data_IF_322327906014
#
_entry.id   IF_322327906014
#
_cell.length_a   1.000
_cell.length_b   1.000
_cell.length_c   1.000
_cell.angle_alpha   90.00
_cell.angle_beta   90.00
_cell.angle_gamma   90.00
#
_symmetry.space_group_name_H-M   'P 1'
#
loop_
_entity.id
_entity.type
_entity.pdbx_description
1 polymer ?
#
# COMPACT_ATOMS: atom_id res chain seq x y z
N UNK A 1 -3.46 -17.18 16.20
CA UNK A 1 -2.47 -17.75 15.61
C UNK A 1 -2.43 -16.83 14.11
N UNK A 2 -1.26 -16.45 13.53
CA UNK A 2 -1.10 -16.15 12.32
C UNK A 2 -0.59 -17.02 11.05
N UNK A 3 -0.78 -17.16 9.70
CA UNK A 3 -0.18 -17.84 9.01
C UNK A 3 0.70 -17.34 7.92
N UNK A 4 1.72 -16.64 8.19
CA UNK A 4 2.22 -15.75 6.97
C UNK A 4 2.88 -16.24 5.92
N UNK A 5 3.51 -17.57 6.03
CA UNK A 5 4.08 -18.18 5.26
C UNK A 5 3.41 -17.83 3.32
N UNK A 6 1.77 -17.52 3.66
CA UNK A 6 1.21 -17.90 2.28
C UNK A 6 1.48 -16.25 1.81
N UNK A 7 1.47 -15.01 2.70
CA UNK A 7 2.20 -14.03 2.56
C UNK A 7 3.62 -13.77 1.59
N UNK A 8 4.62 -14.36 2.19
CA UNK A 8 5.73 -14.38 1.76
C UNK A 8 5.76 -15.23 0.69
N UNK A 9 5.01 -16.12 0.35
CA UNK A 9 4.89 -17.33 -1.06
C UNK A 9 4.70 -16.15 -1.91
N UNK A 10 3.34 -15.68 -1.54
CA UNK A 10 2.75 -14.39 -2.79
C UNK A 10 3.39 -13.43 -2.72
N UNK A 11 4.40 -13.33 -2.58
CA UNK A 11 5.52 -11.89 -2.47
C UNK A 11 6.59 -12.33 -3.24
N UNK A 12 6.82 -13.88 -3.11
CA UNK A 12 7.69 -14.23 -3.85
C UNK A 12 7.81 -14.76 -5.49
N UNK A 13 6.30 -14.93 -5.71
CA UNK A 13 6.08 -15.76 -6.67
C UNK A 13 4.23 -14.96 -7.43
N UNK A 14 3.83 -14.70 -6.54
CA UNK A 14 2.82 -13.62 -7.62
C UNK A 14 1.44 -14.80 -6.92
N UNK A 15 0.02 -14.20 -7.15
CA UNK A 15 -0.96 -14.78 -7.04
C UNK A 15 -1.39 -16.16 -8.30
N UNK A 16 -0.60 -15.96 -9.41
CA UNK A 16 -0.85 -16.67 -10.29
C UNK A 16 -0.35 -17.86 -10.46
N UNK A 17 0.77 -18.37 -9.48
CA UNK A 17 2.06 -18.93 -9.35
C UNK A 17 1.55 -20.35 -8.90
N UNK A 18 2.66 -21.51 -9.44
CA UNK A 18 2.06 -22.45 -8.81
C UNK A 18 2.57 -22.96 -7.62
N UNK A 19 3.45 -21.88 -7.07
CA UNK A 19 3.97 -21.81 -5.62
C UNK A 19 3.25 -21.61 -4.67
N UNK A 20 2.04 -20.41 -5.31
CA UNK A 20 1.28 -20.08 -4.02
C UNK A 20 -0.37 -21.01 -4.29
N UNK A 21 -0.44 -21.68 -5.14
CA UNK A 21 -1.59 -22.94 -5.51
C UNK A 21 -0.90 -24.03 -4.44
N UNK A 22 0.57 -24.38 -4.45
CA UNK A 22 1.00 -25.51 -3.72
C UNK A 22 0.67 -25.28 -2.13
N UNK A 23 1.08 -23.78 -2.08
CA UNK A 23 1.07 -23.51 -0.28
C UNK A 23 -0.15 -23.71 0.19
N UNK A 24 -1.47 -23.01 -0.67
CA UNK A 24 -2.91 -23.09 0.03
C UNK A 24 -3.14 -24.18 -0.22
N UNK A 25 -3.44 -25.12 -0.83
CA UNK A 25 -3.28 -26.87 -0.64
C UNK A 25 -2.92 -27.90 0.35
N UNK A 26 -1.72 -26.91 0.61
CA UNK A 26 -1.02 -27.40 2.23
C UNK A 26 -1.58 -26.67 3.21
N UNK A 27 -1.88 -25.78 3.12
CA UNK A 27 -2.77 -24.80 4.36
C UNK A 27 -3.86 -25.45 5.06
N UNK A 28 -4.74 -25.26 3.34
CA UNK A 28 -6.37 -26.43 4.13
C UNK A 28 -5.98 -28.02 4.52
N UNK A 29 -4.77 -28.63 4.14
CA UNK A 29 -4.91 -29.93 5.03
C UNK A 29 -4.43 -29.17 6.24
N UNK A 30 -3.41 -28.34 6.27
CA UNK A 30 -3.03 -27.88 7.61
C UNK A 30 -3.69 -27.70 8.64
N UNK A 31 -4.92 -26.78 8.40
CA UNK A 31 -5.76 -26.43 8.99
C UNK A 31 -7.22 -27.05 9.11
N UNK A 32 -7.21 -28.27 8.35
CA UNK A 32 -7.92 -29.79 8.38
C UNK A 32 -7.22 -30.34 9.78
N UNK A 33 -6.54 -30.48 9.79
CA UNK A 33 -5.64 -31.56 11.16
C UNK A 33 -5.67 -30.86 12.35
N UNK A 34 -5.74 -29.09 12.21
CA UNK A 34 -5.17 -28.52 13.43
C UNK A 34 -7.10 -28.20 14.07
N UNK A 35 -7.90 -28.14 13.02
CA UNK A 35 -9.59 -28.16 13.90
C UNK A 35 -9.81 -28.99 14.34
N UNK A 36 -9.57 -30.50 13.64
CA UNK A 36 -9.78 -32.15 14.00
C UNK A 36 -9.50 -32.22 15.35
N UNK A 37 -7.84 -31.60 15.61
CA UNK A 37 -7.08 -32.03 16.97
C UNK A 37 -8.35 -30.57 17.86
N UNK A 38 -8.20 -29.72 17.87
CA UNK A 38 -9.16 -28.82 18.66
C UNK A 38 -10.92 -29.28 18.82
N UNK A 39 -11.35 -30.13 17.92
CA UNK A 39 -12.90 -30.33 18.09
C UNK A 39 -12.77 -32.22 18.94
N UNK A 40 -11.56 -32.75 18.71
CA UNK A 40 -11.30 -33.79 19.55
C UNK A 40 -11.09 -33.59 20.85
N UNK A 41 -10.25 -32.29 21.52
CA UNK A 41 -10.04 -31.59 22.68
C UNK A 41 -10.80 -30.64 23.86
N UNK A 42 -11.84 -30.42 22.74
CA UNK A 42 -12.87 -29.69 23.59
C UNK A 42 -14.36 -29.73 23.23
N UNK A 43 -14.54 -30.45 22.23
CA UNK A 43 -15.81 -30.82 21.28
C UNK A 43 -16.10 -29.72 20.72
N UNK A 44 -16.84 -30.09 19.53
CA UNK A 44 -17.07 -29.11 17.89
C UNK A 44 -18.03 -27.99 18.62
N UNK A 45 -18.82 -28.45 19.03
CA UNK A 45 -19.69 -27.21 20.28
C UNK A 45 -19.20 -26.03 20.82
N UNK A 46 -17.74 -26.32 21.16
CA UNK A 46 -17.48 -25.48 22.11
C UNK A 46 -16.14 -24.99 21.75
N UNK A 47 -16.01 -24.72 20.35
CA UNK A 47 -15.22 -24.13 19.56
C UNK A 47 -15.73 -23.03 18.67
N UNK A 48 -15.38 -21.45 18.65
CA UNK A 48 -15.88 -20.61 17.23
C UNK A 48 -14.64 -20.49 16.75
N UNK A 49 -14.83 -20.45 15.01
CA UNK A 49 -13.72 -20.32 14.52
C UNK A 49 -13.60 -19.05 13.44
N UNK A 50 -12.92 -17.90 13.44
CA UNK A 50 -12.86 -17.23 12.54
C UNK A 50 -11.49 -16.94 11.83
N UNK A 51 -11.98 -17.03 10.60
CA UNK A 51 -10.95 -17.04 9.98
C UNK A 51 -10.90 -16.20 8.82
N UNK A 52 -9.49 -15.16 8.17
CA UNK A 52 -9.78 -14.07 7.75
C UNK A 52 -8.50 -13.90 7.11
N UNK A 53 -8.21 -12.97 6.28
CA UNK A 53 -6.83 -12.27 5.56
C UNK A 53 -6.61 -11.07 6.40
N UNK A 54 -5.64 -10.10 6.60
CA UNK A 54 -5.17 -9.26 6.39
C UNK A 54 -5.73 -8.03 5.67
N UNK A 55 -4.93 -8.79 4.61
CA UNK A 55 -5.28 -8.31 3.20
C UNK A 55 -5.50 -9.10 1.95
N UNK A 56 -5.61 -8.21 1.09
CA UNK A 56 -5.84 -9.57 -0.58
C UNK A 56 -3.97 -9.34 -1.45
N UNK A 57 -4.40 -9.87 -2.38
CA UNK A 57 -2.99 -9.41 -3.60
C UNK A 57 -3.43 -9.06 -4.93
N UNK A 58 -2.79 -8.56 -5.72
CA UNK A 58 -2.97 -8.25 -6.97
C UNK A 58 -2.49 -9.18 -8.37
N UNK A 59 -3.26 -9.73 -9.34
CA UNK A 59 -2.25 -10.34 -10.31
C UNK A 59 -0.87 -8.89 -10.42
N UNK A 60 0.22 -9.56 -10.92
CA UNK A 60 1.60 -8.68 -11.66
C UNK A 60 0.64 -8.44 -12.92
N UNK A 61 1.48 -7.03 -13.02
CA UNK A 61 1.11 -6.34 -14.53
C UNK A 61 1.55 -6.88 -15.86
N UNK A 62 2.60 -7.67 -15.76
CA UNK A 62 2.91 -8.49 -16.47
C UNK A 62 1.65 -9.87 -16.98
N UNK A 63 1.39 -10.34 -16.08
CA UNK A 63 -0.19 -11.38 -16.27
C UNK A 63 -1.43 -10.85 -16.46
N UNK A 64 -1.63 -9.59 -15.81
CA UNK A 64 -2.87 -8.56 -16.14
C UNK A 64 -2.82 -8.20 -17.39
N UNK A 65 -2.32 -7.93 -18.25
CA UNK A 65 -1.87 -7.74 -19.39
C UNK A 65 -1.80 -8.81 -20.63
N UNK A 66 -1.63 -10.01 -20.20
CA UNK A 66 -1.55 -11.47 -20.92
C UNK A 66 -3.23 -11.35 -20.59
N UNK A 67 -4.49 -11.48 -19.71
CA UNK A 67 -5.31 -11.12 -19.19
C UNK A 67 -6.15 -9.98 -19.81
N UNK A 68 -5.78 -9.41 -20.82
CA UNK A 68 -6.39 -8.06 -21.54
C UNK A 68 -7.05 -6.80 -21.10
N UNK A 69 -5.58 -6.25 -20.26
CA UNK A 69 -5.65 -5.90 -19.20
C UNK A 69 -4.60 -4.57 -19.77
N UNK A 70 -5.02 -3.83 -20.58
CA UNK A 70 -2.98 -3.34 -21.20
C UNK A 70 -2.66 -2.75 -20.64
N UNK A 71 -3.40 -1.63 -19.72
CA UNK A 71 -2.95 -1.09 -18.50
C UNK A 71 -2.79 -0.70 -17.92
N UNK A 72 -2.12 -2.11 -17.40
CA UNK A 72 -1.76 -2.29 -16.33
C UNK A 72 -0.15 -2.58 -16.29
N UNK A 73 0.39 -1.81 -15.24
CA UNK A 73 2.00 -1.34 -15.25
C UNK A 73 2.55 -1.66 -13.55
N UNK A 74 3.82 -1.02 -13.54
CA UNK A 74 4.55 -1.35 -12.20
C UNK A 74 4.99 0.20 -12.43
N UNK A 75 5.05 0.82 -10.79
CA UNK A 75 4.59 2.22 -11.31
C UNK A 75 5.57 2.22 -9.90
N UNK A 76 6.89 2.78 -10.41
CA UNK A 76 7.94 3.34 -9.66
C UNK A 76 8.15 4.83 -9.05
N UNK A 77 7.62 5.50 -7.81
CA UNK A 77 7.87 6.88 -7.74
C UNK A 77 9.17 7.67 -6.89
N UNK A 78 10.13 6.17 -7.29
CA UNK A 78 11.64 6.08 -6.49
C UNK A 78 12.22 7.39 -7.09
N UNK A 79 12.39 7.15 -7.95
CA UNK A 79 12.60 8.27 -8.91
C UNK A 79 12.43 9.93 -8.49
N UNK A 80 11.24 10.05 -8.74
CA UNK A 80 10.68 11.24 -8.09
C UNK A 80 10.92 11.73 -6.80
N UNK A 81 11.01 10.86 -6.17
CA UNK A 81 11.38 10.91 -4.43
C UNK A 81 12.88 11.52 -4.32
N UNK A 82 13.53 10.49 -4.76
CA UNK A 82 15.09 11.11 -4.78
C UNK A 82 15.39 12.30 -5.66
N UNK A 83 14.74 12.64 -6.38
CA UNK A 83 15.30 13.94 -7.03
C UNK A 83 14.65 15.58 -6.28
N UNK A 84 13.53 14.69 -5.45
CA UNK A 84 13.11 15.99 -4.75
C UNK A 84 13.77 15.96 -3.99
N UNK A 85 14.54 14.88 -2.83
CA UNK A 85 14.93 14.77 -1.76
C UNK A 85 16.71 15.41 -2.14
N UNK A 86 17.30 15.24 -3.33
CA UNK A 86 18.31 15.79 -3.59
C UNK A 86 18.07 17.69 -3.99
N UNK A 87 17.56 18.11 -4.24
CA UNK A 87 16.77 19.02 -4.89
C UNK A 87 16.95 19.78 -2.97
N UNK A 88 16.55 19.52 -2.48
CA UNK A 88 16.16 19.54 -0.57
C UNK A 88 17.55 19.63 -0.11
N UNK A 89 18.44 18.77 -0.67
CA UNK A 89 19.74 18.62 0.02
C UNK A 89 21.09 19.86 -0.24
N UNK A 90 20.28 20.31 -1.45
CA UNK A 90 21.51 21.69 -1.97
C UNK A 90 21.10 22.36 -1.49
N UNK A 91 19.37 22.78 -0.34
CA UNK A 91 19.29 24.20 0.00
C UNK A 91 19.36 24.29 1.69
N UNK A 92 19.20 23.15 1.85
CA UNK A 92 18.87 22.89 3.51
C UNK A 92 19.66 21.50 3.68
N UNK A 93 20.46 21.91 5.04
CA UNK A 93 21.36 20.33 6.00
C UNK A 93 20.41 20.30 6.57
N UNK A 94 20.54 18.04 5.97
CA UNK A 94 19.96 17.31 6.98
C UNK A 94 19.55 15.90 5.76
N UNK A 95 18.99 15.47 6.26
CA UNK A 95 18.51 14.23 5.63
C UNK A 95 16.95 13.67 5.75
N UNK A 96 16.39 12.66 5.28
CA UNK A 96 14.74 12.29 5.56
C UNK A 96 14.19 13.32 5.31
N UNK A 97 13.86 13.68 4.45
CA UNK A 97 12.72 15.33 3.77
C UNK A 97 11.86 14.68 3.15
N UNK A 98 11.10 13.72 2.19
CA UNK A 98 10.06 13.32 1.69
C UNK A 98 10.52 11.15 2.23
N UNK A 99 9.48 10.85 2.14
CA UNK A 99 9.13 9.55 2.71
C UNK A 99 8.17 9.15 1.63
N UNK A 100 8.38 8.17 0.80
CA UNK A 100 7.41 7.33 0.09
C UNK A 100 6.96 6.29 0.27
N UNK A 101 5.71 5.38 0.91
CA UNK A 101 5.16 3.83 1.53
C UNK A 101 4.03 3.91 1.03
N UNK A 102 3.75 2.70 0.60
CA UNK A 102 2.39 2.11 0.62
C UNK A 102 1.44 2.94 -0.41
N UNK A 103 2.07 3.94 -1.29
CA UNK A 103 1.03 5.10 -1.79
C UNK A 103 1.36 6.23 -1.15
N UNK A 104 1.35 6.34 0.23
CA UNK A 104 1.80 7.56 1.34
C UNK A 104 3.26 8.55 1.09
N UNK A 105 3.08 9.67 0.59
CA UNK A 105 4.34 10.41 0.42
C UNK A 105 3.68 11.40 2.41
N UNK A 106 5.30 10.84 3.14
CA UNK A 106 5.13 11.33 4.05
C UNK A 106 6.28 12.55 4.37
N UNK A 107 5.96 13.52 5.12
CA UNK A 107 7.14 14.56 5.40
C UNK A 107 7.01 14.12 6.97
N UNK A 108 8.42 13.45 7.74
CA UNK A 108 8.26 13.41 8.58
C UNK A 108 8.72 14.65 9.74
N UNK A 109 9.23 15.58 9.50
CA UNK A 109 9.16 16.61 9.96
C UNK A 109 9.18 18.04 8.78
N UNK A 110 7.95 18.37 9.39
CA UNK A 110 7.61 19.42 8.26
C UNK A 110 7.69 20.89 8.65
N UNK A 111 8.14 21.10 9.86
CA UNK A 111 8.83 21.94 10.73
C UNK A 111 10.10 22.33 9.94
N UNK A 112 11.15 21.51 10.11
CA UNK A 112 12.43 21.47 9.50
C UNK A 112 12.57 22.08 8.12
N UNK A 113 12.09 21.78 7.69
CA UNK A 113 11.95 22.34 6.19
C UNK A 113 11.23 23.94 6.35
N UNK A 114 9.92 24.17 6.91
CA UNK A 114 9.56 25.69 6.99
C UNK A 114 10.55 26.68 7.68
N UNK A 115 11.34 26.63 8.87
CA UNK A 115 12.56 26.65 9.35
C UNK A 115 13.56 27.24 8.72
N UNK A 116 13.71 26.56 7.75
CA UNK A 116 14.71 27.01 6.16
C UNK A 116 14.14 28.00 4.78
N UNK A 117 12.85 28.26 5.27
CA UNK A 117 12.19 29.10 4.36
C UNK A 117 11.55 27.90 3.22
N UNK A 118 11.68 27.39 3.15
CA UNK A 118 11.26 25.95 2.09
C UNK A 118 9.47 26.03 2.34
N UNK A 119 9.05 26.80 0.98
CA UNK A 119 7.29 26.74 0.73
C UNK A 119 7.15 25.27 0.74
N UNK A 120 6.66 24.36 1.87
CA UNK A 120 6.55 22.92 1.67
C UNK A 120 5.59 22.54 0.73
N UNK A 121 4.36 23.42 0.80
CA UNK A 121 3.43 23.36 0.14
C UNK A 121 3.13 23.18 -1.40
N UNK A 122 4.60 24.33 -1.54
CA UNK A 122 5.05 24.35 -3.08
C UNK A 122 5.76 22.90 -3.67
N UNK A 123 6.71 22.59 -2.92
CA UNK A 123 7.34 21.01 -3.17
C UNK A 123 5.98 19.95 -2.85
N UNK A 124 5.46 20.21 -2.15
CA UNK A 124 4.15 18.44 -2.58
C UNK A 124 3.18 19.03 -3.63
N UNK A 125 3.23 20.15 -4.01
CA UNK A 125 2.50 20.45 -4.95
C UNK A 125 3.26 19.88 -6.37
N UNK A 126 4.36 20.11 -6.45
CA UNK A 126 4.96 19.84 -7.47
C UNK A 126 5.02 18.60 -7.75
N UNK A 127 5.24 17.53 -6.39
CA UNK A 127 5.11 16.25 -5.68
C UNK A 127 4.06 15.51 -6.84
N UNK A 128 2.80 16.01 -6.35
CA UNK A 128 1.81 15.62 -6.58
C UNK A 128 1.61 16.07 -7.83
N UNK A 129 1.86 16.59 -8.93
CA UNK A 129 1.74 16.60 -10.27
C UNK A 129 2.87 15.65 -10.79
N UNK A 130 3.60 15.12 -10.55
CA UNK A 130 4.90 14.60 -10.87
C UNK A 130 4.23 13.09 -10.69
N UNK A 131 3.62 12.87 -9.52
CA UNK A 131 3.29 11.03 -9.04
C UNK A 131 1.67 11.22 -10.47
N UNK A 132 0.91 12.21 -10.68
CA UNK A 132 -0.27 12.06 -11.15
C UNK A 132 -0.07 12.22 -12.44
N UNK A 133 1.49 12.01 -13.23
CA UNK A 133 1.89 12.01 -14.80
C UNK A 133 2.58 11.04 -14.68
N UNK A 134 2.69 9.73 -13.41
CA UNK A 134 2.63 8.73 -13.55
C UNK A 134 2.02 7.65 -14.24
N UNK A 135 2.42 6.63 -15.31
CA UNK A 135 1.48 5.56 -15.99
C UNK A 135 0.88 4.85 -14.72
N UNK A 136 -0.17 4.20 -14.47
CA UNK A 136 -0.89 3.41 -13.68
C UNK A 136 -1.12 4.46 -12.67
N UNK A 137 -0.76 5.73 -12.43
CA UNK A 137 -1.60 6.24 -11.36
C UNK A 137 -3.41 6.72 -11.75
N UNK A 138 -4.05 6.33 -10.56
CA UNK A 138 -5.68 6.86 -11.05
C UNK A 138 -5.58 8.53 -10.21
N UNK A 139 -5.09 8.33 -8.95
CA UNK A 139 -5.32 9.87 -8.14
C UNK A 139 -4.40 9.71 -7.16
N UNK A 140 -4.26 10.80 -6.91
CA UNK A 140 -3.24 11.67 -5.86
C UNK A 140 -4.01 12.89 -4.95
N UNK A 141 -4.18 12.79 -3.81
CA UNK A 141 -5.27 13.58 -3.41
C UNK A 141 -4.38 14.06 -2.08
N UNK A 142 -4.68 15.20 -1.60
CA UNK A 142 -4.27 15.63 0.27
C UNK A 142 -5.20 15.41 0.96
N UNK A 143 -4.91 14.70 2.01
CA UNK A 143 -5.41 13.80 3.37
C UNK A 143 -6.59 15.03 3.74
N UNK A 144 -6.08 15.57 4.24
CA UNK A 144 -6.60 17.25 4.47
C UNK A 144 -7.90 17.53 3.69
N UNK A 145 -7.90 17.29 2.50
CA UNK A 145 -9.04 17.40 1.66
C UNK A 145 -10.28 16.49 1.77
N UNK A 146 -9.47 15.18 2.60
CA UNK A 146 -10.44 13.97 2.64
C UNK A 146 -10.90 14.02 3.88
N UNK A 147 -10.73 14.64 5.10
CA UNK A 147 -10.91 15.03 6.60
C UNK A 147 -12.54 15.72 6.50
N UNK A 148 -13.17 14.85 7.04
CA UNK A 148 -14.28 15.61 7.72
C UNK A 148 -15.34 15.70 6.35
N UNK A 149 -15.72 14.82 5.92
CA UNK A 149 -16.32 14.36 4.15
C UNK A 149 -17.02 13.20 4.67
N UNK A 150 -18.24 13.08 4.89
CA UNK A 150 -19.23 12.02 4.52
C UNK A 150 -19.24 11.82 3.52
N UNK A 151 -19.02 10.64 3.05
CA UNK A 151 -18.24 10.56 1.42
C UNK A 151 -18.54 8.79 1.03
N UNK A 152 -19.31 9.27 -0.41
CA UNK A 152 -19.71 8.10 -1.09
C UNK A 152 -18.80 7.11 -1.75
N UNK A 153 -17.80 7.69 -1.86
CA UNK A 153 -16.80 7.71 -3.05
C UNK A 153 -15.44 6.31 -1.67
N UNK A 154 -15.57 4.66 -2.71
CA UNK A 154 -15.11 4.28 -1.57
C UNK A 154 -13.25 3.94 -1.69
N UNK A 155 -12.52 5.10 -2.33
CA UNK A 155 -11.18 5.31 -2.62
C UNK A 155 -11.05 6.43 -1.36
N UNK A 156 -11.64 7.79 -1.37
CA UNK A 156 -11.59 8.59 0.01
C UNK A 156 -11.88 8.03 0.69
N UNK A 157 -13.28 7.40 1.44
CA UNK A 157 -13.57 6.60 2.34
C UNK A 157 -12.02 5.09 2.67
N UNK A 158 -11.83 4.61 2.09
CA UNK A 158 -10.60 3.86 2.76
C UNK A 158 -9.58 4.75 3.04
N UNK A 159 -9.18 6.05 2.32
CA UNK A 159 -7.78 7.00 2.90
C UNK A 159 -8.20 7.32 4.33
N UNK A 160 -9.23 7.60 4.63
CA UNK A 160 -10.15 8.36 5.60
C UNK A 160 -10.03 7.71 6.76
N UNK A 161 -10.26 6.45 6.46
CA UNK A 161 -10.40 4.84 8.14
C UNK A 161 -8.76 5.07 7.48
N UNK A 162 -7.64 4.84 6.75
CA UNK A 162 -6.79 3.87 6.90
C UNK A 162 -5.32 5.19 7.68
N UNK A 163 -6.04 6.59 7.58
CA UNK A 163 -4.85 7.80 8.42
C UNK A 163 -5.22 7.83 9.43
N UNK A 164 -4.55 8.61 10.30
CA UNK A 164 -4.34 8.96 11.30
C UNK A 164 -4.29 10.29 10.92
N UNK A 165 -5.13 11.47 11.60
CA UNK A 165 -4.41 13.11 11.47
C UNK A 165 -3.35 13.22 11.73
N UNK A 166 -2.31 12.96 12.57
CA UNK A 166 -0.82 13.03 13.10
C UNK A 166 -0.28 12.88 12.32
N UNK A 167 -0.20 11.83 11.33
CA UNK A 167 0.20 10.44 10.86
C UNK A 167 1.46 11.39 9.58
N UNK A 168 1.49 12.85 9.62
CA UNK A 168 2.78 13.37 8.46
C UNK A 168 2.52 12.96 7.49
N UNK A 169 1.21 12.73 6.76
CA UNK A 169 1.06 12.34 5.05
C UNK A 169 0.37 13.38 4.89
N UNK A 170 1.18 13.82 3.79
CA UNK A 170 1.01 15.22 3.11
C UNK A 170 -0.02 14.63 1.63
N UNK A 171 0.54 13.66 1.10
CA UNK A 171 -0.24 12.78 0.10
C UNK A 171 -0.69 11.24 -0.19
N UNK A 172 -1.63 11.10 -0.81
CA UNK A 172 -2.03 9.95 -0.87
C UNK A 172 -2.39 9.03 -2.51
N UNK A 173 -1.49 8.23 -2.94
CA UNK A 173 -1.83 8.19 -3.72
C UNK A 173 -2.36 6.66 -4.23
N UNK A 174 -3.36 6.37 -5.55
CA UNK A 174 -4.47 5.16 -5.62
C UNK A 174 -3.60 4.97 -6.96
N UNK A 175 -3.50 3.71 -7.20
CA UNK A 175 -3.42 3.64 -8.63
C UNK A 175 -4.70 3.28 -9.22
N UNK A 176 -4.52 2.92 -10.65
CA UNK A 176 -5.64 2.54 -11.46
C UNK A 176 -5.69 0.63 -11.26
N UNK A 177 -6.60 -0.01 -11.84
CA UNK A 177 -6.72 -1.29 -11.37
C UNK A 177 -5.28 -1.96 -11.91
N UNK A 178 -5.00 -3.27 -11.26
CA UNK A 178 -3.90 -3.98 -11.50
C UNK A 178 -2.69 -3.33 -11.99
N UNK A 179 -2.51 -2.45 -11.89
CA UNK A 179 -1.38 -1.74 -11.48
C UNK A 179 -0.64 -1.84 -9.72
N UNK A 180 0.56 -2.01 -9.74
CA UNK A 180 1.48 -2.09 -8.44
C UNK A 180 2.64 -1.20 -8.14
N UNK A 181 2.86 -0.89 -7.16
CA UNK A 181 3.92 -0.63 -6.69
C UNK A 181 5.15 -1.29 -6.76
N UNK A 182 6.24 -0.42 -7.71
CA UNK A 182 7.81 -1.00 -7.74
C UNK A 182 8.89 -0.31 -7.16
#
# INVERSE_FOLDING_TARGET
>A
MSLSTTDYVGHAFGPDSREIHDQVVRLDRYLGRFLEQLFVRYGRNNVLVVLTADHGVTPYPERARALGHAGAVRVIPDTIIQSVNAALDQRVAGADWLQFESGMLILPDRSKLFAHGVNVDSVVTDVATRLRALAGVARVDRPVDLTGKDTTDPVSRRWIHQLTPDGGVELVVTLKPYCIWS
#
